data_IF_997302679418
#
_entry.id   IF_997302679418
#
_cell.length_a   1.000
_cell.length_b   1.000
_cell.length_c   1.000
_cell.angle_alpha   90.00
_cell.angle_beta   90.00
_cell.angle_gamma   90.00
#
_symmetry.space_group_name_H-M   'P 1'
#
loop_
_entity.id
_entity.type
_entity.pdbx_description
1 polymer ?
#
# COMPACT_ATOMS: atom_id res chain seq x y z
N UNK A 1 25.38 4.33 5.71
CA UNK A 1 24.23 2.58 6.13
C UNK A 1 22.58 3.18 5.43
N UNK A 2 21.66 3.77 6.14
CA UNK A 2 20.81 4.40 6.35
C UNK A 2 19.91 4.67 4.90
N UNK A 3 20.92 5.61 4.00
CA UNK A 3 20.94 6.64 2.97
C UNK A 3 20.39 5.07 1.63
N UNK A 4 21.00 3.87 1.55
CA UNK A 4 20.36 2.63 0.18
C UNK A 4 19.16 2.53 1.05
N UNK A 5 19.06 2.34 2.44
CA UNK A 5 17.71 1.65 2.65
C UNK A 5 15.94 3.09 2.68
N UNK A 6 16.85 3.87 2.82
CA UNK A 6 16.08 5.50 2.55
C UNK A 6 15.43 5.80 1.05
N UNK A 7 16.26 5.49 0.39
CA UNK A 7 16.11 5.67 -0.97
C UNK A 7 15.32 4.06 -1.70
N UNK A 8 15.87 3.00 -0.97
CA UNK A 8 15.10 1.51 -1.55
C UNK A 8 13.77 2.31 -0.79
N UNK A 9 13.24 2.54 0.15
CA UNK A 9 11.81 2.92 0.45
C UNK A 9 10.85 3.69 -0.36
N UNK A 10 11.91 4.94 -0.34
CA UNK A 10 11.20 5.93 -1.61
C UNK A 10 10.91 5.47 -2.80
N UNK A 11 11.69 4.80 -3.59
CA UNK A 11 11.43 4.10 -4.98
C UNK A 11 10.34 3.37 -5.03
N UNK A 12 10.10 2.57 -3.73
CA UNK A 12 9.54 1.49 -3.41
C UNK A 12 7.74 2.41 -3.79
N UNK A 13 8.00 3.09 -3.07
CA UNK A 13 6.49 4.22 -2.35
C UNK A 13 6.48 5.15 -3.61
N UNK A 14 7.18 5.46 -4.31
CA UNK A 14 7.03 6.30 -5.65
C UNK A 14 6.42 5.65 -6.69
N UNK A 15 6.99 4.33 -7.29
CA UNK A 15 6.02 3.37 -8.33
C UNK A 15 4.68 3.17 -7.66
N UNK A 16 4.30 3.14 -6.46
CA UNK A 16 2.73 2.94 -6.09
C UNK A 16 2.24 4.32 -6.60
N UNK A 17 2.71 5.30 -6.71
CA UNK A 17 1.59 6.18 -7.05
C UNK A 17 1.99 7.20 -8.47
N UNK A 18 3.26 7.14 -9.06
CA UNK A 18 3.65 7.42 -9.96
C UNK A 18 2.70 7.28 -11.55
N UNK A 19 2.28 5.81 -11.17
CA UNK A 19 1.37 5.33 -12.24
C UNK A 19 0.19 6.40 -12.18
N UNK A 20 -0.28 6.49 -10.98
CA UNK A 20 -1.92 7.11 -11.56
C UNK A 20 -1.72 8.53 -12.25
N UNK A 21 -1.12 9.01 -12.21
CA UNK A 21 -0.86 10.19 -13.91
C UNK A 21 -0.41 10.31 -15.08
N UNK A 22 -0.25 8.66 -14.71
CA UNK A 22 0.17 8.70 -16.76
C UNK A 22 -0.83 6.92 -16.82
N UNK A 23 -1.91 6.88 -15.82
CA UNK A 23 -2.82 6.04 -16.85
C UNK A 23 -3.12 6.48 -18.15
N UNK A 24 -3.82 7.93 -18.88
CA UNK A 24 -4.41 7.80 -19.82
C UNK A 24 -3.42 7.60 -20.96
N UNK A 25 -2.17 7.97 -20.60
CA UNK A 25 -1.16 8.30 -21.42
C UNK A 25 -0.82 6.44 -21.68
N UNK A 26 -0.72 5.80 -20.63
CA UNK A 26 -0.39 4.45 -20.93
C UNK A 26 -1.62 3.81 -21.68
N UNK A 27 -2.53 3.70 -20.98
CA UNK A 27 -3.69 3.52 -21.67
C UNK A 27 -3.87 3.70 -23.70
N UNK A 28 -3.50 4.78 -24.21
CA UNK A 28 -3.33 5.01 -25.11
C UNK A 28 -2.17 4.34 -26.05
N UNK A 29 -0.84 4.35 -25.38
CA UNK A 29 0.34 3.94 -26.50
C UNK A 29 0.01 2.46 -26.10
N UNK A 30 -0.52 1.49 -24.87
CA UNK A 30 -0.19 0.55 -25.16
C UNK A 30 -1.69 -0.24 -25.28
N UNK A 31 -3.07 0.61 -26.76
CA UNK A 31 -4.19 0.08 -26.81
C UNK A 31 -5.12 -0.37 -25.94
N UNK A 32 -5.05 0.52 -24.58
CA UNK A 32 -5.69 -0.95 -23.46
C UNK A 32 -6.85 0.70 -22.86
N UNK A 33 -7.67 0.21 -21.94
CA UNK A 33 -8.34 0.75 -20.92
C UNK A 33 -8.10 1.82 -19.55
N UNK A 34 -8.54 2.42 -19.32
CA UNK A 34 -8.06 3.20 -17.98
C UNK A 34 -8.15 2.01 -16.83
N UNK A 35 -8.94 0.92 -17.27
CA UNK A 35 -9.44 -0.15 -16.35
C UNK A 35 -8.03 -1.28 -16.49
N UNK A 36 -7.47 -1.29 -17.66
CA UNK A 36 -6.56 -2.40 -17.76
C UNK A 36 -5.59 -1.54 -17.18
N UNK A 37 -5.34 -0.41 -17.31
CA UNK A 37 -3.88 0.29 -16.43
C UNK A 37 -4.16 0.00 -15.06
N UNK A 38 -5.64 0.57 -14.41
CA UNK A 38 -5.93 0.08 -12.91
C UNK A 38 -5.65 -1.10 -12.58
N UNK A 39 -5.98 -2.10 -13.19
CA UNK A 39 -6.06 -3.36 -13.11
C UNK A 39 -4.27 -3.72 -12.93
N UNK A 40 -3.25 -3.32 -13.62
CA UNK A 40 -1.90 -3.10 -13.36
C UNK A 40 -1.27 -2.60 -12.02
N UNK A 41 -1.81 -1.36 -11.78
CA UNK A 41 -1.39 -0.59 -10.17
C UNK A 41 -2.02 -1.61 -8.88
N UNK A 42 -3.69 -2.06 -8.95
CA UNK A 42 -3.91 -3.22 -8.15
C UNK A 42 -3.27 -4.61 -8.14
N UNK A 43 -2.99 -5.09 -8.86
CA UNK A 43 -1.78 -6.50 -9.07
C UNK A 43 -0.37 -5.83 -8.72
N UNK A 44 -0.29 -5.30 -8.79
CA UNK A 44 1.56 -4.30 -8.13
C UNK A 44 0.97 -4.51 -6.28
N UNK A 45 0.06 -3.92 -6.15
CA UNK A 45 0.02 -3.68 -4.34
C UNK A 45 -0.39 -4.57 -4.06
N UNK A 46 -1.26 -5.64 -4.72
CA UNK A 46 -1.67 -7.24 -4.36
C UNK A 46 -0.28 -8.05 -4.10
N UNK A 47 0.33 -8.29 -5.54
CA UNK A 47 1.64 -8.86 -5.36
C UNK A 47 2.61 -8.98 -4.16
N UNK A 48 2.61 -7.42 -3.90
CA UNK A 48 3.41 -6.94 -2.47
C UNK A 48 2.82 -7.28 -1.15
N UNK A 49 1.09 -6.98 -1.61
CA UNK A 49 0.28 -7.67 -0.12
C UNK A 49 0.36 -9.07 -0.13
N UNK A 50 0.57 -10.32 -1.15
CA UNK A 50 0.85 -11.25 -1.11
C UNK A 50 1.66 -11.80 -0.28
N UNK A 51 2.90 -11.12 -1.22
CA UNK A 51 4.65 -11.68 -0.70
C UNK A 51 5.29 -11.24 0.27
N UNK A 52 4.73 -10.04 1.17
CA UNK A 52 5.47 -8.96 2.10
C UNK A 52 5.64 -9.65 3.37
N UNK A 53 4.68 -10.53 3.41
CA UNK A 53 5.12 -12.03 4.85
C UNK A 53 5.86 -12.94 4.60
N UNK A 54 5.51 -13.59 3.22
CA UNK A 54 6.49 -14.52 2.56
C UNK A 54 8.03 -14.03 2.74
N UNK A 55 8.34 -13.00 1.74
CA UNK A 55 9.19 -12.28 1.74
C UNK A 55 10.19 -11.60 2.72
N UNK A 56 9.05 -11.17 3.93
CA UNK A 56 9.78 -11.06 5.34
C UNK A 56 10.62 -11.95 6.35
N UNK A 57 9.93 -13.52 5.98
CA UNK A 57 9.91 -15.05 6.55
C UNK A 57 11.42 -15.44 5.56
N UNK A 58 11.41 -15.11 3.90
CA UNK A 58 12.59 -15.49 3.52
C UNK A 58 14.64 -14.46 3.65
N UNK A 59 13.69 -13.20 4.20
CA UNK A 59 15.17 -12.47 4.79
C UNK A 59 15.85 -12.59 5.66
N UNK A 60 14.87 -13.71 7.11
CA UNK A 60 15.21 -14.18 8.07
C UNK A 60 16.32 -15.68 8.05
N UNK A 61 15.71 -16.19 6.75
CA UNK A 61 16.57 -17.88 6.48
C UNK A 61 17.72 -17.67 5.30
N UNK A 62 17.30 -16.75 4.58
CA UNK A 62 18.56 -16.09 3.21
C UNK A 62 19.63 -15.42 3.53
N UNK A 63 18.99 -14.26 4.43
CA UNK A 63 20.04 -13.11 5.59
C UNK A 63 19.37 -11.83 4.76
N UNK A 64 19.40 -11.18 5.48
CA UNK A 64 18.89 -9.66 5.15
C UNK A 64 19.34 -9.05 4.29
N UNK A 65 20.43 -8.90 3.91
CA UNK A 65 21.51 -8.07 2.64
C UNK A 65 21.06 -8.81 1.41
N UNK A 66 21.03 -10.02 1.58
CA UNK A 66 21.29 -11.05 0.59
C UNK A 66 19.62 -10.87 -0.45
N UNK A 67 18.38 -10.87 0.47
CA UNK A 67 17.17 -10.38 0.17
C UNK A 67 16.67 -8.98 -0.35
N UNK A 68 17.33 -7.55 0.10
CA UNK A 68 17.59 -6.57 -0.14
C UNK A 68 17.85 -6.62 -1.43
N UNK A 69 19.14 -6.96 -1.35
CA UNK A 69 19.64 -6.72 -2.83
C UNK A 69 18.95 -7.98 -4.60
N UNK A 70 18.83 -8.80 -4.15
CA UNK A 70 17.51 -9.73 -4.68
C UNK A 70 16.73 -8.88 -4.91
N UNK A 71 15.90 -8.67 -4.14
CA UNK A 71 14.71 -7.87 -4.40
C UNK A 71 14.91 -6.11 -4.89
N UNK A 72 15.99 -5.79 -5.37
CA UNK A 72 16.60 -4.81 -5.55
C UNK A 72 16.55 -4.81 -7.05
N UNK A 73 17.20 -6.12 -7.48
CA UNK A 73 17.73 -6.54 -8.63
C UNK A 73 16.30 -7.17 -9.65
N UNK A 74 15.44 -7.67 -8.64
CA UNK A 74 14.13 -8.10 -9.48
C UNK A 74 13.40 -7.12 -9.64
N UNK A 75 13.34 -5.81 -8.42
CA UNK A 75 12.36 -4.92 -9.22
C UNK A 75 12.96 -4.04 -10.06
N UNK A 76 14.64 -4.45 -10.37
CA UNK A 76 14.99 -3.49 -11.63
C UNK A 76 14.86 -3.69 -13.23
N UNK A 77 14.52 -5.19 -13.00
CA UNK A 77 14.40 -6.20 -13.82
C UNK A 77 12.87 -6.12 -14.39
N UNK A 78 11.88 -5.79 -13.25
CA UNK A 78 10.40 -5.59 -13.60
C UNK A 78 10.34 -4.24 -14.71
N UNK A 79 11.20 -3.17 -13.62
CA UNK A 79 11.34 -1.61 -14.30
C UNK A 79 11.84 -1.64 -15.83
N UNK A 80 12.83 -2.29 -16.07
CA UNK A 80 13.42 -2.82 -17.48
C UNK A 80 11.97 -3.07 -18.39
N UNK A 81 11.76 -4.41 -17.79
CA UNK A 81 10.52 -4.88 -18.66
C UNK A 81 9.20 -4.15 -18.49
N UNK A 82 8.54 -2.90 -17.60
CA UNK A 82 8.06 -2.42 -18.40
C UNK A 82 8.54 -1.22 -18.77
N UNK A 83 9.47 -0.72 -18.77
CA UNK A 83 9.87 0.33 -19.54
C UNK A 83 10.05 0.01 -21.12
N UNK A 84 9.77 -1.12 -21.73
CA UNK A 84 10.15 -2.07 -23.25
C UNK A 84 8.55 -2.28 -23.50
N UNK A 85 7.93 -2.21 -22.46
CA UNK A 85 6.73 -3.35 -22.48
C UNK A 85 5.80 -3.09 -23.80
N UNK A 86 5.60 -3.46 -24.82
CA UNK A 86 4.43 -3.51 -26.22
C UNK A 86 3.17 -3.33 -25.89
N UNK A 87 2.65 -4.03 -24.62
CA UNK A 87 0.92 -4.25 -24.52
C UNK A 87 1.14 -4.39 -23.17
N UNK A 88 -0.12 -4.69 -22.61
CA UNK A 88 -0.44 -4.14 -21.11
C UNK A 88 -0.23 -6.05 -20.42
N UNK A 89 -0.38 -6.88 -21.39
CA UNK A 89 0.49 -8.39 -20.41
C UNK A 89 1.74 -8.63 -20.53
N UNK A 90 3.17 -7.47 -20.98
CA UNK A 90 4.32 -7.50 -20.25
C UNK A 90 4.52 -6.78 -19.44
N UNK A 91 3.44 -5.53 -19.59
CA UNK A 91 3.42 -4.58 -18.93
C UNK A 91 2.79 -5.13 -16.59
N UNK A 92 1.84 -6.30 -16.76
CA UNK A 92 1.51 -6.87 -15.96
C UNK A 92 2.70 -8.17 -15.19
N UNK A 93 3.60 -8.34 -16.38
CA UNK A 93 4.70 -9.10 -16.19
C UNK A 93 5.80 -8.16 -15.66
N UNK A 94 6.07 -6.95 -15.51
CA UNK A 94 7.15 -6.27 -15.65
C UNK A 94 6.78 -5.60 -14.35
N UNK A 95 5.84 -4.63 -14.40
CA UNK A 95 5.38 -3.81 -12.99
C UNK A 95 4.67 -4.45 -11.97
N UNK A 96 3.45 -5.38 -12.36
CA UNK A 96 3.11 -5.71 -11.73
C UNK A 96 3.26 -6.59 -10.52
N UNK A 97 4.43 -7.79 -11.47
CA UNK A 97 4.70 -9.38 -10.62
C UNK A 97 5.91 -8.57 -10.26
N UNK A 98 6.54 -8.71 -11.74
CA UNK A 98 8.15 -8.57 -11.07
C UNK A 98 8.83 -7.26 -10.25
N UNK A 99 8.40 -6.31 -10.22
CA UNK A 99 8.79 -4.92 -9.08
C UNK A 99 7.66 -5.70 -7.83
N UNK A 100 6.63 -6.53 -7.91
CA UNK A 100 5.84 -6.38 -6.58
C UNK A 100 6.72 -7.31 -5.85
N UNK A 101 6.97 -8.75 -6.48
CA UNK A 101 8.31 -9.40 -5.57
C UNK A 101 9.28 -8.75 -5.49
N UNK A 102 9.98 -8.15 -6.26
CA UNK A 102 11.24 -7.21 -5.50
C UNK A 102 11.11 -6.68 -4.73
N UNK A 103 10.04 -5.66 -4.55
CA UNK A 103 9.52 -4.94 -3.43
C UNK A 103 9.31 -5.82 -1.94
N UNK A 104 8.28 -6.77 -2.40
CA UNK A 104 8.29 -7.64 -1.20
C UNK A 104 9.11 -8.18 -0.47
N UNK A 105 10.24 -8.63 -1.53
CA UNK A 105 11.70 -9.05 -0.86
C UNK A 105 12.83 -8.28 -0.38
N UNK A 106 12.69 -6.97 -1.06
CA UNK A 106 13.15 -5.49 -0.25
C UNK A 106 12.85 -4.73 0.49
N UNK A 107 11.50 -4.20 0.99
CA UNK A 107 11.45 -3.75 1.79
C UNK A 107 11.31 -4.57 3.42
N UNK A 108 10.88 -5.75 4.02
CA UNK A 108 11.29 -6.26 5.21
C UNK A 108 12.73 -5.80 5.94
N UNK A 109 13.59 -6.48 4.45
CA UNK A 109 15.17 -6.02 5.64
C UNK A 109 15.42 -4.97 5.92
N UNK A 110 14.90 -3.72 5.29
CA UNK A 110 15.23 -2.40 5.35
C UNK A 110 14.99 -1.84 7.18
N UNK A 111 13.18 -2.43 7.52
CA UNK A 111 13.33 -2.02 9.20
C UNK A 111 13.82 -2.90 9.43
N UNK A 112 14.20 -4.38 9.22
CA UNK A 112 15.26 -4.83 10.32
C UNK A 112 16.66 -4.68 10.63
N UNK A 113 17.05 -4.06 9.13
CA UNK A 113 18.54 -3.59 9.05
C UNK A 113 19.14 -2.40 9.95
N UNK A 114 17.50 -1.08 9.91
CA UNK A 114 17.63 0.01 10.70
C UNK A 114 17.34 -0.38 12.29
N UNK A 115 16.62 -1.68 12.73
CA UNK A 115 16.47 -1.77 13.68
C UNK A 115 17.76 -2.36 14.40
N UNK A 116 18.39 -3.59 13.67
CA UNK A 116 19.50 -4.29 14.31
C UNK A 116 20.88 -3.56 13.70
N UNK A 117 21.45 -2.38 13.33
CA UNK A 117 22.59 -1.59 12.98
C UNK A 117 21.91 -0.77 14.10
N UNK A 118 20.86 -0.13 14.71
CA UNK A 118 21.06 1.04 15.87
C UNK A 118 21.68 0.37 17.09
N UNK A 119 22.45 1.18 17.79
CA UNK A 119 23.12 1.03 19.03
C UNK A 119 22.23 1.17 19.99
N UNK A 120 21.32 2.10 19.69
CA UNK A 120 20.41 1.99 20.92
C UNK A 120 18.99 2.53 20.58
N UNK A 121 18.09 2.84 21.35
CA UNK A 121 16.55 3.01 20.95
C UNK A 121 16.60 4.39 20.56
N UNK A 122 17.27 5.15 20.58
CA UNK A 122 17.20 6.68 20.21
C UNK A 122 17.70 6.18 18.66
N UNK A 123 18.58 6.16 18.65
CA UNK A 123 18.82 5.82 17.34
C UNK A 123 18.08 4.74 15.85
N UNK A 124 17.77 3.60 16.41
CA UNK A 124 16.67 3.08 15.97
C UNK A 124 15.31 4.10 15.69
N UNK A 125 15.22 4.75 16.63
CA UNK A 125 13.64 5.73 16.44
C UNK A 125 13.84 6.19 15.39
N UNK A 126 15.35 7.31 15.34
CA UNK A 126 15.17 8.42 14.23
C UNK A 126 15.94 7.66 13.05
N UNK A 127 16.16 6.56 12.73
CA UNK A 127 16.40 5.23 11.76
C UNK A 127 14.71 4.98 11.08
N UNK A 128 14.27 4.68 12.09
CA UNK A 128 12.68 4.03 11.59
C UNK A 128 11.91 5.52 10.95
N UNK A 129 12.61 6.62 11.34
CA UNK A 129 11.63 7.84 10.95
C UNK A 129 12.10 8.41 9.88
N UNK A 130 12.98 8.20 9.11
CA UNK A 130 13.94 8.37 7.81
C UNK A 130 13.34 7.47 7.02
N UNK A 131 13.21 6.25 7.28
CA UNK A 131 12.61 5.38 6.32
C UNK A 131 10.78 5.55 6.49
N UNK A 132 10.61 6.16 7.04
CA UNK A 132 8.95 6.55 7.22
C UNK A 132 8.96 7.56 6.19
N UNK A 133 9.71 8.98 6.25
CA UNK A 133 9.80 10.11 5.98
C UNK A 133 10.29 10.42 4.23
N UNK A 134 11.61 8.62 4.07
CA UNK A 134 11.38 8.73 2.52
C UNK A 134 9.68 7.70 2.14
N UNK A 135 9.69 7.04 3.13
CA UNK A 135 7.97 6.49 2.30
C UNK A 135 7.32 7.79 1.63
N UNK A 136 6.80 8.58 3.09
CA UNK A 136 6.05 9.43 2.89
C UNK A 136 6.73 10.58 1.54
N UNK A 137 7.31 10.91 1.36
CA UNK A 137 8.42 11.90 -0.21
C UNK A 137 8.17 11.21 -0.74
N UNK A 138 8.36 9.70 -1.18
CA UNK A 138 8.24 8.89 -2.41
C UNK A 138 6.55 8.94 -2.79
N UNK A 139 6.08 8.60 -1.82
CA UNK A 139 4.11 8.88 -2.10
C UNK A 139 4.02 9.78 -2.58
N UNK A 140 4.96 11.23 -2.43
CA UNK A 140 4.24 12.20 -2.54
C UNK A 140 4.69 12.83 -3.54
N UNK A 141 6.23 12.27 -3.77
CA UNK A 141 6.87 13.10 -5.09
C UNK A 141 6.34 12.31 -6.12
N UNK A 142 5.56 11.19 -6.47
CA UNK A 142 5.10 9.92 -7.06
C UNK A 142 4.35 11.20 -8.28
N UNK A 143 3.54 11.62 -8.46
CA UNK A 143 2.67 12.24 -9.02
C UNK A 143 3.27 13.38 -9.62
N UNK A 144 4.10 14.10 -8.86
CA UNK A 144 4.63 15.01 -9.29
C UNK A 144 5.87 15.08 -10.00
N UNK A 145 6.95 13.91 -10.20
CA UNK A 145 8.08 13.62 -10.85
C UNK A 145 7.10 12.77 -11.98
N UNK A 146 6.31 11.93 -11.54
CA UNK A 146 5.69 11.09 -12.60
C UNK A 146 5.22 11.51 -13.66
N UNK A 147 4.36 13.17 -13.16
CA UNK A 147 3.80 13.58 -14.21
C UNK A 147 4.62 14.41 -15.00
N UNK A 148 5.67 14.96 -14.06
CA UNK A 148 6.52 15.68 -15.00
C UNK A 148 7.72 14.78 -16.32
N UNK A 149 7.57 13.71 -15.92
CA UNK A 149 8.42 13.09 -16.58
C UNK A 149 7.54 12.01 -17.98
N UNK A 150 6.57 11.88 -17.41
CA UNK A 150 5.69 11.77 -18.28
C UNK A 150 5.39 12.17 -19.53
N UNK A 151 5.12 13.51 -19.01
CA UNK A 151 4.92 14.71 -20.14
C UNK A 151 5.74 15.03 -20.95
N UNK A 152 6.95 15.17 -20.39
CA UNK A 152 8.88 15.71 -21.19
C UNK A 152 9.18 14.85 -21.98
N UNK A 153 9.07 13.27 -21.43
CA UNK A 153 9.49 12.53 -22.40
C UNK A 153 8.64 11.10 -23.05
N UNK A 154 8.02 10.51 -21.72
CA UNK A 154 7.39 9.60 -21.62
C UNK A 154 6.80 8.90 -20.65
N UNK A 155 5.85 8.23 -20.55
CA UNK A 155 5.52 7.27 -19.24
C UNK A 155 6.49 6.10 -19.65
N UNK A 156 7.29 5.88 -19.91
CA UNK A 156 8.28 4.39 -20.51
C UNK A 156 9.37 5.06 -19.56
N UNK A 157 9.65 6.74 -19.12
CA UNK A 157 11.01 7.20 -18.54
C UNK A 157 11.24 7.03 -17.56
N UNK A 158 9.90 7.14 -17.21
CA UNK A 158 9.59 7.09 -15.73
C UNK A 158 10.32 5.67 -14.49
N UNK A 159 10.03 4.62 -15.64
CA UNK A 159 10.18 3.43 -15.22
C UNK A 159 12.13 3.49 -15.82
N UNK A 160 12.45 3.79 -16.60
CA UNK A 160 14.40 3.90 -16.93
C UNK A 160 14.56 5.01 -15.69
N UNK A 161 13.74 5.82 -15.21
CA UNK A 161 14.43 6.52 -13.98
C UNK A 161 14.21 5.64 -12.34
N UNK A 162 13.73 5.15 -12.51
CA UNK A 162 13.53 3.60 -11.63
C UNK A 162 15.00 2.42 -11.83
N UNK A 163 14.64 2.20 -13.10
CA UNK A 163 16.73 1.52 -13.16
C UNK A 163 17.52 2.46 -12.52
N UNK A 164 17.57 3.51 -13.01
CA UNK A 164 18.84 4.34 -12.75
C UNK A 164 18.84 4.31 -11.65
N UNK A 165 18.20 4.81 -10.87
CA UNK A 165 17.81 5.12 -9.35
C UNK A 165 17.75 3.52 -8.49
N UNK A 166 17.72 2.15 -8.64
CA UNK A 166 17.46 1.38 -8.25
C UNK A 166 19.16 0.60 -8.49
N UNK A 167 19.80 0.64 -9.71
CA UNK A 167 21.19 0.29 -9.99
C UNK A 167 22.22 1.33 -9.52
N UNK A 168 22.08 2.44 -8.78
CA UNK A 168 22.70 3.27 -8.23
C UNK A 168 22.46 2.51 -6.12
N UNK A 169 21.45 2.51 -5.92
CA UNK A 169 20.83 1.58 -4.41
C UNK A 169 21.67 0.26 -4.71
N UNK A 170 21.91 -0.53 -5.55
CA UNK A 170 22.50 -1.46 -5.81
C UNK A 170 23.96 -1.26 -5.62
N UNK A 171 24.76 -0.55 -5.99
CA UNK A 171 26.23 0.30 -5.86
C UNK A 171 26.41 0.39 -4.30
N UNK A 172 25.36 1.56 -3.83
CA UNK A 172 25.36 1.69 -2.56
C UNK A 172 25.40 1.15 -1.17
N UNK A 173 24.59 0.07 -1.68
CA UNK A 173 23.91 -1.25 -0.51
C UNK A 173 25.22 -2.20 -1.21
N UNK A 174 26.55 -2.08 -1.39
CA UNK A 174 27.65 -2.77 -1.09
C UNK A 174 28.35 -2.54 -0.01
N UNK A 175 28.48 -1.42 0.87
CA UNK A 175 28.73 -1.10 1.82
C UNK A 175 27.78 -1.71 3.06
N UNK A 176 26.33 -2.34 2.95
CA UNK A 176 25.69 -2.99 3.95
C UNK A 176 26.49 -4.61 4.13
N UNK A 177 27.25 -4.22 5.68
CA UNK A 177 27.28 -5.52 5.85
C UNK A 177 26.25 -6.38 6.31
N UNK A 178 26.40 -8.08 6.55
CA UNK A 178 25.73 -9.18 6.25
C UNK A 178 25.91 -9.12 7.85
N UNK A 179 24.70 -9.30 8.38
CA UNK A 179 24.11 -9.83 9.75
C UNK A 179 23.67 -11.18 9.57
N UNK A 180 24.68 -12.21 10.28
CA UNK A 180 24.11 -13.40 10.55
C UNK A 180 22.80 -13.43 11.16
N UNK A 181 22.37 -14.66 10.04
CA UNK A 181 21.30 -15.10 10.23
C UNK A 181 20.49 -15.81 11.72
N UNK A 182 19.76 -15.38 12.47
CA UNK A 182 19.45 -16.16 13.57
C UNK A 182 19.48 -18.04 13.47
N UNK A 183 20.76 -18.43 14.61
CA UNK A 183 20.29 -19.85 14.45
C UNK A 183 19.65 -19.96 16.00
N UNK A 184 18.84 -21.47 15.19
CA UNK A 184 18.98 -21.86 14.24
C UNK A 184 17.59 -21.18 13.71
N UNK A 185 17.99 -21.87 12.02
CA UNK A 185 17.29 -21.00 10.84
C UNK A 185 15.85 -21.21 10.82
N UNK A 186 15.09 -20.07 11.43
CA UNK A 186 13.47 -20.61 10.77
C UNK A 186 13.34 -21.37 9.53
N UNK A 187 12.25 -22.30 9.73
CA UNK A 187 11.89 -23.16 8.76
C UNK A 187 10.92 -22.30 7.60
N UNK A 188 10.84 -22.38 6.27
CA UNK A 188 9.86 -21.98 5.43
C UNK A 188 8.62 -22.33 5.15
N UNK A 189 7.07 -21.96 5.54
CA UNK A 189 6.32 -22.47 5.47
C UNK A 189 5.76 -22.01 3.91
N UNK A 190 6.24 -23.07 2.63
CA UNK A 190 5.57 -22.93 2.03
C UNK A 190 3.94 -22.78 1.67
N UNK A 191 3.58 -23.92 2.45
CA UNK A 191 1.69 -24.22 2.12
C UNK A 191 1.00 -22.86 2.80
N UNK A 192 1.14 -22.35 3.98
CA UNK A 192 0.95 -21.11 4.87
C UNK A 192 1.00 -19.91 3.69
N UNK A 193 2.68 -19.57 2.83
CA UNK A 193 2.58 -18.36 1.80
C UNK A 193 1.56 -18.78 1.10
N UNK A 194 1.55 -19.55 0.21
CA UNK A 194 0.54 -20.03 -1.30
C UNK A 194 -0.59 -20.18 -0.53
N UNK A 195 -1.34 -20.36 0.53
CA UNK A 195 -2.52 -20.42 1.17
C UNK A 195 -3.00 -18.54 1.47
N UNK A 196 -2.08 -18.13 2.09
CA UNK A 196 -2.24 -16.64 2.34
C UNK A 196 -2.69 -15.97 0.91
N UNK A 197 -1.07 -15.87 0.39
CA UNK A 197 -1.29 -15.21 -1.38
C UNK A 197 -2.21 -15.33 -2.08
N UNK A 198 -2.87 -16.72 -2.29
CA UNK A 198 -3.87 -17.41 -2.65
C UNK A 198 -5.42 -16.83 -2.31
N UNK A 199 -5.29 -16.58 -0.72
CA UNK A 199 -6.51 -15.87 0.07
C UNK A 199 -6.85 -14.60 -0.26
N UNK A 200 -5.99 -13.64 -0.49
CA UNK A 200 -5.35 -12.40 -0.89
C UNK A 200 -5.57 -12.08 -2.41
N UNK A 201 -5.71 -12.74 -3.05
CA UNK A 201 -5.50 -12.65 -4.24
C UNK A 201 -6.92 -13.29 -4.77
N UNK A 202 -7.46 -14.30 -4.05
CA UNK A 202 -9.05 -14.29 -4.81
C UNK A 202 -10.09 -13.05 -4.09
N UNK A 203 -9.61 -12.34 -2.86
CA UNK A 203 -10.33 -11.49 -2.30
C UNK A 203 -10.35 -9.77 -3.56
N UNK A 204 -9.02 -9.71 -3.70
CA UNK A 204 -8.96 -8.76 -4.61
C UNK A 204 -9.00 -8.83 -6.02
N UNK A 205 -9.01 -9.91 -6.35
CA UNK A 205 -9.51 -10.17 -7.63
C UNK A 205 -11.16 -10.40 -7.80
N UNK A 206 -11.89 -10.92 -6.64
CA UNK A 206 -13.71 -10.31 -6.77
C UNK A 206 -13.47 -9.02 -6.96
N UNK A 207 -12.94 -7.97 -6.13
CA UNK A 207 -13.43 -6.60 -5.91
C UNK A 207 -13.01 -5.85 -7.19
N UNK A 208 -11.91 -6.66 -8.01
CA UNK A 208 -11.67 -6.05 -9.95
C UNK A 208 -12.67 -6.68 -10.69
N UNK A 209 -13.02 -7.82 -10.57
CA UNK A 209 -13.99 -7.59 -11.44
C UNK A 209 -15.61 -7.53 -10.70
N UNK A 210 -15.78 -6.60 -10.13
CA UNK A 210 -16.90 -5.67 -9.58
C UNK A 210 -17.20 -4.83 -11.17
N UNK A 211 -15.92 -4.42 -11.45
CA UNK A 211 -16.01 -3.72 -12.55
C UNK A 211 -16.72 -4.05 -13.93
N UNK A 212 -16.72 -5.66 -13.86
CA UNK A 212 -17.11 -6.49 -15.15
C UNK A 212 -18.48 -7.31 -14.92
N UNK A 213 -18.77 -7.71 -13.85
CA UNK A 213 -19.73 -7.85 -13.47
C UNK A 213 -20.59 -7.39 -12.70
N UNK A 214 -20.99 -6.51 -11.93
CA UNK A 214 -21.40 -5.29 -11.16
C UNK A 214 -20.64 -6.08 -9.86
N UNK A 215 -21.32 -5.07 -8.60
CA UNK A 215 -21.69 -5.82 -7.16
C UNK A 215 -22.41 -6.33 -6.70
N UNK A 216 -23.69 -6.33 -7.04
CA UNK A 216 -25.04 -6.86 -6.46
C UNK A 216 -25.53 -8.25 -7.68
N UNK A 217 -25.55 -7.82 -8.29
CA UNK A 217 -26.53 -9.02 -9.92
C UNK A 217 -25.37 -8.76 -11.11
N UNK A 218 -25.03 -9.95 -11.35
CA UNK A 218 -24.20 -10.09 -12.47
C UNK A 218 -24.94 -9.50 -13.56
N UNK A 219 -23.88 -8.26 -14.07
CA UNK A 219 -24.47 -7.50 -15.72
C UNK A 219 -24.13 -8.02 -16.61
N UNK A 220 -23.63 -9.79 -16.50
CA UNK A 220 -22.83 -10.37 -18.04
C UNK A 220 -22.59 -11.85 -17.66
N UNK A 221 -23.23 -13.23 -18.52
CA UNK A 221 -22.84 -14.27 -17.83
C UNK A 221 -21.34 -14.69 -17.32
N UNK A 222 -21.51 -15.16 -16.68
CA UNK A 222 -20.02 -15.77 -15.96
C UNK A 222 -19.77 -17.05 -16.56
N UNK A 223 -19.03 -17.26 -17.29
CA UNK A 223 -18.77 -18.73 -17.83
C UNK A 223 -17.57 -19.02 -17.39
N UNK A 224 -16.74 -20.56 -16.99
CA UNK A 224 -15.87 -21.00 -16.98
C UNK A 224 -15.88 -22.34 -18.03
N UNK A 225 -14.92 -21.84 -19.12
CA UNK A 225 -14.84 -22.73 -20.29
C UNK A 225 -16.10 -22.68 -21.40
N UNK A 226 -16.99 -23.37 -21.41
CA UNK A 226 -17.78 -23.84 -22.19
C UNK A 226 -19.69 -22.96 -20.99
N UNK A 227 -19.31 -23.67 -19.90
CA UNK A 227 -19.91 -23.51 -19.25
C UNK A 227 -20.39 -22.56 -18.36
N UNK A 228 -21.72 -22.00 -18.39
CA UNK A 228 -22.08 -20.74 -17.36
C UNK A 228 -22.46 -20.89 -16.33
N UNK A 229 -21.57 -20.58 -15.20
CA UNK A 229 -21.76 -21.01 -13.98
C UNK A 229 -22.63 -19.91 -13.32
N UNK A 230 -22.70 -18.82 -13.58
CA UNK A 230 -23.61 -17.69 -12.96
C UNK A 230 -24.26 -16.41 -14.49
N UNK A 231 -25.78 -16.69 -14.30
CA UNK A 231 -26.26 -16.37 -15.61
C UNK A 231 -26.40 -14.72 -15.15
N UNK A 232 -26.62 -13.91 -16.04
CA UNK A 232 -26.78 -12.38 -16.16
C UNK A 232 -28.39 -12.03 -14.96
N UNK A 233 -28.00 -11.50 -14.36
CA UNK A 233 -28.91 -11.33 -13.27
C UNK A 233 -28.82 -12.14 -12.07
N UNK A 234 -28.11 -13.09 -12.13
CA UNK A 234 -27.84 -13.89 -10.57
C UNK A 234 -26.90 -13.05 -9.98
N UNK A 235 -26.36 -13.63 -8.70
CA UNK A 235 -25.37 -13.42 -7.75
C UNK A 235 -24.22 -12.74 -8.09
N UNK A 236 -23.45 -11.61 -8.12
CA UNK A 236 -22.35 -11.25 -8.67
C UNK A 236 -20.99 -12.63 -8.97
N UNK A 237 -20.47 -12.69 -9.37
CA UNK A 237 -19.24 -13.83 -9.07
C UNK A 237 -18.33 -12.43 -8.22
N UNK A 238 -17.96 -11.87 -7.93
CA UNK A 238 -17.21 -11.00 -6.48
C UNK A 238 -17.44 -11.79 -5.47
N UNK A 239 -18.64 -11.81 -5.20
CA UNK A 239 -18.96 -12.76 -4.06
C UNK A 239 -18.60 -14.35 -3.74
N UNK A 240 -18.97 -14.59 -4.66
CA UNK A 240 -18.24 -16.00 -4.97
C UNK A 240 -16.64 -16.14 -4.73
N UNK A 241 -16.06 -15.19 -5.34
CA UNK A 241 -14.56 -14.94 -5.70
C UNK A 241 -14.47 -14.45 -3.99
N UNK A 242 -14.86 -13.52 -3.71
CA UNK A 242 -14.21 -12.83 -2.06
C UNK A 242 -14.52 -14.15 -1.35
N UNK A 243 -15.94 -14.95 -1.09
CA UNK A 243 -16.30 -15.86 -0.55
C UNK A 243 -14.87 -17.37 -0.59
N UNK A 244 -14.27 -17.46 -1.62
CA UNK A 244 -13.18 -18.62 -2.09
C UNK A 244 -12.26 -17.71 -1.21
N UNK A 245 -11.75 -16.38 -1.73
CA UNK A 245 -10.67 -16.19 -0.92
C UNK A 245 -10.90 -16.17 0.78
N UNK A 246 -11.42 -15.46 1.41
CA UNK A 246 -11.84 -15.95 2.63
C UNK A 246 -12.01 -16.83 3.44
N UNK A 247 -12.44 -18.02 2.32
CA UNK A 247 -12.51 -19.18 3.24
C UNK A 247 -11.25 -20.05 3.13
N UNK A 248 -10.31 -19.59 1.92
CA UNK A 248 -9.06 -20.13 2.30
C UNK A 248 -8.06 -18.96 3.26
N UNK A 249 -8.39 -17.78 3.15
CA UNK A 249 -7.76 -17.40 4.90
C UNK A 249 -7.68 -17.65 5.94
N UNK A 250 -9.51 -18.27 6.40
CA UNK A 250 -10.14 -18.93 7.03
C UNK A 250 -9.44 -20.53 7.54
N UNK A 251 -8.70 -21.35 6.20
CA UNK A 251 -7.93 -22.51 6.40
C UNK A 251 -6.79 -22.18 6.51
N UNK A 252 -5.98 -21.01 6.55
CA UNK A 252 -4.92 -20.64 6.18
C UNK A 252 -4.75 -20.96 7.78
N UNK A 253 -5.63 -20.07 8.39
CA UNK A 253 -5.46 -19.61 9.84
C UNK A 253 -5.91 -20.64 10.73
N UNK A 254 -6.81 -21.56 10.65
CA UNK A 254 -6.72 -22.88 10.88
C UNK A 254 -5.63 -24.22 10.70
N UNK A 255 -5.15 -23.93 9.61
CA UNK A 255 -3.77 -24.75 9.63
C UNK A 255 -2.71 -23.85 10.00
N UNK A 256 -2.11 -22.51 10.35
CA UNK A 256 -1.44 -22.23 11.22
C UNK A 256 -1.65 -22.34 12.56
N UNK A 257 -2.72 -22.13 13.28
CA UNK A 257 -3.30 -22.42 13.87
C UNK A 257 -2.46 -23.88 14.93
N UNK A 258 -3.01 -24.77 14.03
CA UNK A 258 -2.78 -26.39 14.01
C UNK A 258 -0.96 -26.65 13.96
N UNK A 259 -0.30 -26.25 13.11
CA UNK A 259 0.91 -25.92 13.20
C UNK A 259 1.51 -25.29 14.73
N UNK A 260 1.34 -24.32 14.95
CA UNK A 260 1.74 -23.48 16.26
C UNK A 260 1.34 -24.97 17.48
N UNK A 261 0.57 -25.35 17.23
CA UNK A 261 -0.30 -26.23 18.56
C UNK A 261 0.53 -27.50 18.54
N UNK A 262 1.48 -28.13 17.33
CA UNK A 262 2.17 -29.11 17.10
C UNK A 262 3.55 -28.96 17.25
N UNK A 263 4.27 -27.65 17.57
CA UNK A 263 5.68 -26.88 18.27
C UNK A 263 6.01 -26.21 16.67
N UNK A 264 4.99 -26.87 15.40
CA UNK A 264 5.94 -26.10 14.15
C UNK A 264 5.47 -24.38 13.83
N UNK A 265 6.85 -24.02 13.28
CA UNK A 265 6.98 -22.53 12.66
C UNK A 265 5.85 -22.42 11.36
N UNK A 266 4.92 -21.70 12.17
CA UNK A 266 3.94 -21.26 10.97
C UNK A 266 4.53 -20.25 10.16
N UNK A 267 4.06 -19.46 8.58
CA UNK A 267 4.65 -18.41 8.56
C UNK A 267 4.28 -17.25 8.93
N UNK A 268 3.18 -16.97 9.62
CA UNK A 268 2.92 -15.73 10.78
C UNK A 268 2.29 -16.23 11.87
N UNK A 269 3.13 -15.95 12.87
CA UNK A 269 3.08 -16.16 14.53
C UNK A 269 1.39 -15.65 14.77
N UNK A 270 0.65 -16.65 15.29
CA UNK A 270 -1.08 -15.91 15.62
C UNK A 270 -1.19 -15.33 17.00
N UNK A 271 0.03 -15.13 17.98
CA UNK A 271 -0.46 -14.15 19.16
C UNK A 271 -0.04 -12.66 18.60
N UNK A 272 0.73 -12.62 17.38
CA UNK A 272 0.30 -11.35 16.85
C UNK A 272 -1.28 -10.84 16.99
N UNK A 273 -2.69 -11.39 16.38
CA UNK A 273 -3.74 -11.17 16.40
C UNK A 273 -4.22 -10.86 17.68
N UNK A 274 -3.75 -11.42 18.84
CA UNK A 274 -4.54 -11.54 20.21
C UNK A 274 -3.99 -9.95 21.06
N UNK A 275 -3.00 -9.28 20.24
CA UNK A 275 -3.01 -7.58 20.46
C UNK A 275 -4.00 -6.77 19.59
N UNK A 276 -5.06 -6.60 20.80
CA UNK A 276 -6.59 -5.81 20.42
C UNK A 276 -6.17 -4.48 19.38
N UNK A 277 -4.79 -4.07 20.29
CA UNK A 277 -3.83 -2.30 19.68
C UNK A 277 -3.48 -2.59 18.30
N UNK A 278 -2.59 -3.59 17.71
CA UNK A 278 -2.41 -4.01 16.80
C UNK A 278 -3.08 -4.57 15.91
N UNK A 279 -4.37 -5.15 16.11
CA UNK A 279 -5.08 -5.40 15.40
C UNK A 279 -6.16 -4.03 14.65
N UNK A 280 -6.49 -3.58 15.82
CA UNK A 280 -6.89 -2.18 15.28
C UNK A 280 -6.19 -0.76 14.43
N UNK A 281 -4.73 -1.07 14.77
CA UNK A 281 -3.48 -0.44 14.21
C UNK A 281 -3.58 -0.68 12.72
N UNK A 282 -3.42 -2.21 12.52
CA UNK A 282 -3.62 -3.00 10.86
C UNK A 282 -5.12 -2.56 10.54
N UNK A 283 -6.26 -2.51 11.07
CA UNK A 283 -7.80 -1.56 10.31
C UNK A 283 -7.48 -0.42 9.91
N UNK A 284 -7.05 0.33 11.28
CA UNK A 284 -7.04 1.81 10.23
C UNK A 284 -5.86 1.61 9.33
N UNK A 285 -4.67 1.08 9.53
CA UNK A 285 -3.67 1.16 8.85
C UNK A 285 -4.20 0.72 7.37
N UNK A 286 -5.05 0.03 7.06
CA UNK A 286 -5.78 -0.33 6.04
C UNK A 286 -6.87 0.35 4.85
N UNK A 287 -7.46 0.92 5.91
CA UNK A 287 -8.35 2.04 5.92
C UNK A 287 -7.74 3.10 5.32
N UNK A 288 -6.67 3.61 5.91
CA UNK A 288 -5.86 4.54 5.71
C UNK A 288 -5.53 4.70 3.74
N UNK A 289 -4.93 3.26 3.70
CA UNK A 289 -4.20 3.38 2.41
C UNK A 289 -4.75 2.54 1.50
N UNK A 290 -6.42 2.50 1.98
CA UNK A 290 -7.40 2.25 0.98
C UNK A 290 -7.87 3.89 0.25
N UNK A 291 -8.31 4.52 1.20
CA UNK A 291 -8.76 6.32 0.95
C UNK A 291 -7.53 6.84 0.35
N UNK A 292 -6.20 6.39 0.71
CA UNK A 292 -4.96 7.40 0.08
C UNK A 292 -5.09 7.11 -1.28
N UNK A 293 -5.19 5.76 -1.48
CA UNK A 293 -4.97 5.41 -3.25
C UNK A 293 -5.74 5.23 -4.15
N UNK A 294 -7.22 5.10 -3.45
CA UNK A 294 -8.07 5.57 -3.84
C UNK A 294 -8.43 6.83 -4.49
N UNK A 295 -8.83 7.61 -3.42
CA UNK A 295 -8.95 9.09 -3.73
C UNK A 295 -7.67 9.81 -4.42
N UNK A 296 -6.61 9.26 -5.03
CA UNK A 296 -5.41 9.83 -5.84
C UNK A 296 -5.85 9.48 -7.22
N UNK A 297 -6.19 8.10 -7.04
CA UNK A 297 -6.36 7.16 -8.43
C UNK A 297 -7.71 8.08 -8.92
N UNK A 298 -8.91 8.26 -8.40
CA UNK A 298 -10.18 9.17 -8.86
C UNK A 298 -9.56 10.61 -9.19
N UNK A 299 -9.82 11.08 -7.92
CA UNK A 299 -8.82 12.61 -8.72
C UNK A 299 -8.17 12.70 -9.71
N UNK A 300 -7.08 11.55 -9.99
CA UNK A 300 -6.21 11.61 -11.45
C UNK A 300 -6.70 11.11 -12.31
N UNK A 301 -7.86 10.26 -12.51
CA UNK A 301 -8.38 9.96 -13.85
C UNK A 301 -9.26 11.38 -13.77
N UNK A 302 -10.35 11.35 -12.95
CA UNK A 302 -10.87 12.90 -13.16
C UNK A 302 -10.32 13.83 -13.86
N UNK A 303 -9.15 13.99 -13.19
CA UNK A 303 -8.68 15.35 -14.15
C UNK A 303 -7.96 14.82 -15.86
N UNK A 304 -7.86 14.02 -15.83
CA UNK A 304 -7.47 13.38 -17.21
C UNK A 304 -8.35 13.28 -18.13
N UNK A 305 -9.52 12.54 -17.65
CA UNK A 305 -10.74 12.08 -18.82
C UNK A 305 -11.44 13.07 -18.62
N UNK A 306 -12.12 13.88 -17.45
CA UNK A 306 -13.02 14.94 -17.96
C UNK A 306 -12.35 16.59 -17.69
N UNK A 307 -10.99 16.39 -16.99
CA UNK A 307 -10.71 17.50 -16.98
C UNK A 307 -9.91 18.12 -18.31
N UNK A 308 -9.71 17.07 -19.09
CA UNK A 308 -8.76 16.88 -20.28
C UNK A 308 -7.36 17.40 -19.91
N UNK A 309 -6.95 16.92 -18.58
CA UNK A 309 -5.69 17.29 -18.23
C UNK A 309 -4.56 16.34 -18.60
N UNK A 310 -3.25 17.01 -18.73
CA UNK A 310 -2.24 16.03 -19.40
C UNK A 310 -2.01 15.35 -17.85
N UNK A 311 -0.47 14.81 -17.58
CA UNK A 311 -0.26 14.37 -16.64
C UNK A 311 0.61 15.25 -16.03
N UNK A 312 1.83 16.21 -16.15
CA UNK A 312 2.48 17.15 -15.60
C UNK A 312 1.49 18.41 -15.02
N UNK A 313 0.28 18.35 -15.54
CA UNK A 313 -0.96 19.13 -15.05
C UNK A 313 -1.72 18.63 -14.09
N UNK A 314 -1.88 17.50 -13.54
CA UNK A 314 -2.55 16.69 -13.26
C UNK A 314 -1.61 16.22 -12.14
N UNK A 315 -0.36 16.32 -12.24
CA UNK A 315 0.71 16.19 -10.94
C UNK A 315 1.08 17.33 -10.07
N UNK A 316 0.81 18.66 -10.98
CA UNK A 316 0.84 19.73 -10.97
C UNK A 316 -0.32 20.28 -9.76
N UNK A 317 -1.88 19.72 -10.13
CA UNK A 317 -2.71 20.02 -9.58
C UNK A 317 -2.89 18.76 -7.99
N UNK A 318 -2.40 17.93 -7.63
CA UNK A 318 -2.17 16.73 -6.97
C UNK A 318 -1.17 17.25 -5.86
N UNK A 319 0.01 18.13 -6.01
CA UNK A 319 1.18 19.02 -5.42
C UNK A 319 0.30 19.86 -3.79
N UNK A 320 -0.75 19.54 -3.83
CA UNK A 320 -1.16 20.18 -2.82
C UNK A 320 -0.96 19.73 -1.53
N UNK A 321 -1.90 18.36 -1.89
CA UNK A 321 -1.89 16.94 -1.62
C UNK A 321 -0.69 16.65 -0.72
N UNK A 322 0.20 16.35 -1.87
CA UNK A 322 1.47 16.12 -1.63
C UNK A 322 2.28 17.16 -0.52
N UNK A 323 1.89 18.43 -0.67
CA UNK A 323 2.32 19.26 0.22
C UNK A 323 1.80 19.16 1.84
N UNK A 324 0.41 18.33 1.83
CA UNK A 324 0.07 18.15 2.54
C UNK A 324 0.61 17.37 3.59
N UNK A 325 0.42 16.05 2.61
CA UNK A 325 1.02 15.19 3.47
C UNK A 325 2.68 15.35 4.03
N UNK A 326 3.65 15.77 3.51
CA UNK A 326 4.85 15.86 4.01
C UNK A 326 4.62 16.82 5.00
N UNK A 327 4.15 18.19 4.95
CA UNK A 327 4.12 19.09 6.41
C UNK A 327 3.10 18.05 7.33
N UNK A 328 2.09 17.74 7.06
CA UNK A 328 1.67 16.84 8.31
C UNK A 328 2.16 15.38 8.63
N UNK A 329 2.95 14.93 8.02
CA UNK A 329 3.80 13.71 8.58
C UNK A 329 5.03 14.33 9.10
N UNK A 330 5.80 15.19 9.51
CA UNK A 330 6.70 16.08 9.65
C UNK A 330 6.27 16.20 11.13
N UNK A 331 4.73 17.12 11.49
CA UNK A 331 4.06 17.78 12.02
C UNK A 331 4.05 16.73 13.08
N UNK A 332 3.15 15.35 12.65
CA UNK A 332 3.11 14.02 13.18
C UNK A 332 3.71 13.41 14.31
N UNK A 333 5.24 13.61 14.13
CA UNK A 333 6.40 13.44 14.68
C UNK A 333 6.60 13.82 15.86
N UNK A 334 6.06 15.21 15.79
CA UNK A 334 6.27 16.35 16.71
C UNK A 334 5.34 16.00 17.74
N UNK A 335 4.33 15.91 17.22
CA UNK A 335 2.93 16.05 18.11
C UNK A 335 2.72 14.78 18.95
N UNK A 336 3.13 13.46 18.64
CA UNK A 336 3.36 12.23 19.17
C UNK A 336 4.33 12.01 20.46
N UNK A 337 5.07 13.07 20.50
CA UNK A 337 5.27 13.33 22.14
C UNK A 337 4.69 13.98 22.96
N UNK A 338 3.47 14.62 22.42
CA UNK A 338 2.60 15.25 23.64
C UNK A 338 1.35 14.54 23.78
N UNK A 339 1.06 14.04 22.18
CA UNK A 339 -0.18 13.58 21.93
C UNK A 339 -0.62 12.19 21.78
N UNK A 340 -2.11 11.34 22.01
CA UNK A 340 -2.17 10.00 22.10
C UNK A 340 -2.27 9.94 20.25
N UNK A 341 -1.13 8.88 20.15
CA UNK A 341 -1.29 8.05 18.54
C UNK A 341 -3.22 8.32 18.42
N UNK A 342 -4.34 7.21 19.16
CA UNK A 342 -5.17 7.74 19.01
C UNK A 342 -5.92 9.08 18.33
N UNK A 343 -5.38 10.16 19.18
CA UNK A 343 -5.99 11.47 18.57
C UNK A 343 -5.31 11.83 17.50
N UNK A 344 -4.31 11.28 17.01
CA UNK A 344 -3.51 12.30 15.62
C UNK A 344 -4.51 11.26 14.57
N UNK A 345 -4.89 9.55 14.87
CA UNK A 345 -5.25 8.86 14.12
C UNK A 345 -7.03 9.33 13.16
N UNK A 346 -7.42 9.70 14.68
CA UNK A 346 -8.94 10.37 14.14
C UNK A 346 -9.13 11.48 14.07
N UNK A 347 -7.95 12.46 14.05
CA UNK A 347 -8.07 14.11 13.13
C UNK A 347 -7.89 13.70 12.04
N UNK A 348 -6.96 12.89 12.21
CA UNK A 348 -6.26 12.21 10.36
C UNK A 348 -7.23 11.91 9.62
N UNK A 349 -8.69 10.95 9.94
CA UNK A 349 -9.85 10.66 8.95
C UNK A 349 -10.75 11.52 9.15
N UNK A 350 -10.93 12.13 10.24
CA UNK A 350 -11.52 14.13 10.27
C UNK A 350 -11.52 14.73 8.98
N UNK A 351 -9.83 14.87 8.91
CA UNK A 351 -9.57 16.17 7.87
C UNK A 351 -9.61 15.79 6.82
N UNK A 352 -9.14 14.24 7.02
CA UNK A 352 -9.14 13.82 5.05
C UNK A 352 -11.07 13.77 4.70
N UNK A 353 -12.24 13.45 5.43
CA UNK A 353 -13.48 13.41 4.95
C UNK A 353 -13.38 15.02 4.97
N UNK A 354 -13.13 15.87 6.20
CA UNK A 354 -13.07 17.39 5.43
C UNK A 354 -12.56 17.71 4.37
N UNK A 355 -11.49 17.98 3.87
CA UNK A 355 -10.93 17.90 2.89
C UNK A 355 -11.64 17.02 1.36
N UNK A 356 -12.24 15.97 1.76
CA UNK A 356 -12.89 15.16 0.51
C UNK A 356 -14.33 16.23 0.39
N UNK A 357 -14.99 16.69 1.10
CA UNK A 357 -16.23 17.25 1.35
C UNK A 357 -15.81 18.67 0.49
N UNK A 358 -14.58 19.52 1.17
CA UNK A 358 -14.46 20.71 0.27
C UNK A 358 -13.99 20.16 -0.94
N UNK A 359 -13.20 18.70 -1.85
CA UNK A 359 -13.83 18.99 -3.01
C UNK A 359 -14.79 18.33 -3.60
N UNK A 360 -15.40 18.24 -3.34
CA UNK A 360 -17.09 18.04 -3.83
C UNK A 360 -17.57 19.60 -3.71
N UNK A 361 -17.26 20.16 -2.91
CA UNK A 361 -18.10 21.38 -2.62
C UNK A 361 -17.57 22.33 -3.75
N UNK A 362 -16.60 22.88 -3.72
CA UNK A 362 -15.49 23.74 -4.32
C UNK A 362 -14.97 23.46 -5.97
N UNK A 363 -14.99 22.27 -6.07
CA UNK A 363 -14.53 21.63 -7.36
C UNK A 363 -15.76 20.88 -8.26
N UNK A 364 -17.23 21.03 -7.88
CA UNK A 364 -18.16 20.10 -9.04
C UNK A 364 -18.03 19.84 -10.24
N UNK A 365 -17.14 20.84 -10.74
CA UNK A 365 -16.86 20.86 -12.64
C UNK A 365 -15.13 20.99 -12.44
N UNK A 366 -14.90 20.53 -13.31
CA UNK A 366 -12.99 20.14 -13.81
C UNK A 366 -12.35 21.86 -14.00
N UNK A 367 -13.41 22.88 -13.36
CA UNK A 367 -13.33 24.17 -14.60
C UNK A 367 -12.19 25.36 -14.04
N UNK A 368 -11.57 24.98 -12.57
CA UNK A 368 -10.78 25.47 -12.24
C UNK A 368 -9.68 25.32 -11.38
N UNK A 369 -8.40 25.04 -11.85
CA UNK A 369 -7.29 24.74 -10.70
C UNK A 369 -7.53 25.06 -9.17
N UNK A 370 -7.71 26.15 -9.27
CA UNK A 370 -7.55 26.99 -7.89
C UNK A 370 -8.69 26.19 -6.99
N UNK A 371 -9.50 25.72 -7.44
CA UNK A 371 -10.72 25.37 -6.71
C UNK A 371 -10.27 23.80 -5.96
N UNK A 372 -9.65 23.29 -6.40
CA UNK A 372 -8.69 22.10 -5.98
C UNK A 372 -7.91 22.09 -4.92
N UNK A 373 -7.24 23.14 -4.71
CA UNK A 373 -5.81 23.10 -3.70
C UNK A 373 -6.59 23.00 -1.89
N UNK A 374 -7.38 23.94 -1.84
CA UNK A 374 -7.86 23.57 -0.35
C UNK A 374 -8.22 22.45 0.25
N UNK A 375 -8.87 21.77 -0.60
CA UNK A 375 -9.69 20.51 -0.79
C UNK A 375 -8.55 19.30 -0.50
N UNK A 376 -7.51 19.10 -1.65
CA UNK A 376 -5.98 18.39 -1.85
C UNK A 376 -5.73 18.74 -0.95
N UNK A 377 -5.01 20.21 -0.20
CA UNK A 377 -4.12 20.40 1.34
C UNK A 377 -4.75 19.68 2.33
N UNK A 378 -6.32 19.99 2.17
CA UNK A 378 -7.13 19.24 4.21
C UNK A 378 -6.59 17.98 3.70
N UNK A 379 -7.31 17.12 2.52
CA UNK A 379 -6.94 15.54 2.43
C UNK A 379 -5.67 15.07 2.58
N UNK A 380 -4.92 15.92 2.05
CA UNK A 380 -3.39 15.62 2.24
C UNK A 380 -3.06 15.83 3.49
N UNK A 381 -3.00 16.82 4.13
CA UNK A 381 -3.11 17.10 5.71
C UNK A 381 -3.66 15.89 6.67
N UNK A 382 -4.72 15.63 6.06
CA UNK A 382 -5.13 14.22 7.01
C UNK A 382 -4.23 12.68 6.81
N UNK A 383 -4.32 12.39 5.38
CA UNK A 383 -3.38 11.34 5.39
C UNK A 383 -2.05 11.43 5.99
N UNK A 384 -0.90 12.40 5.94
CA UNK A 384 -0.08 12.33 6.23
C UNK A 384 0.02 12.13 7.97
N UNK A 385 -0.73 12.53 8.78
CA UNK A 385 -0.87 12.62 10.37
C UNK A 385 -1.13 10.99 10.22
N UNK A 386 -1.68 10.50 9.52
CA UNK A 386 -2.15 9.14 9.73
C UNK A 386 -1.15 7.96 9.30
N UNK A 387 -0.58 8.55 8.17
CA UNK A 387 0.82 7.78 7.80
C UNK A 387 1.75 7.34 9.19
N UNK A 388 2.44 8.69 9.79
CA UNK A 388 2.97 8.32 10.86
C UNK A 388 2.20 7.80 12.11
N UNK A 389 1.45 8.19 12.35
CA UNK A 389 0.81 7.17 13.52
C UNK A 389 0.16 5.67 13.63
N UNK A 390 -0.60 5.50 12.54
CA UNK A 390 -1.34 4.25 12.22
C UNK A 390 0.26 3.09 12.17
N UNK A 391 1.04 3.46 11.57
CA UNK A 391 2.04 2.51 11.42
C UNK A 391 2.86 2.20 13.10
N UNK A 392 3.10 3.68 13.65
CA UNK A 392 3.42 3.45 15.18
C UNK A 392 2.63 3.02 15.56
N UNK A 393 1.43 3.00 15.84
CA UNK A 393 0.59 2.21 16.85
C UNK A 393 0.99 0.46 16.50
N UNK A 394 1.25 0.02 15.29
CA UNK A 394 1.18 -1.23 14.90
C UNK A 394 2.60 -1.70 15.73
N UNK A 395 3.64 -0.96 14.88
CA UNK A 395 5.18 -1.72 15.46
C UNK A 395 5.13 -1.30 16.93
N UNK A 396 5.04 -0.78 17.95
CA UNK A 396 5.35 -0.37 19.18
C UNK A 396 4.50 -1.33 19.89
N UNK A 397 3.42 -2.13 19.47
CA UNK A 397 2.37 -2.96 20.20
C UNK A 397 3.49 -4.39 20.22
N UNK A 398 4.78 -4.23 19.90
CA UNK A 398 5.40 -5.64 19.97
C UNK A 398 6.84 -5.22 20.22
N UNK A 399 7.54 -6.11 20.96
CA UNK A 399 8.67 -6.25 21.08
C UNK A 399 10.01 -6.26 19.64
N UNK A 400 10.86 -6.26 19.98
CA UNK A 400 12.20 -6.21 18.81
C UNK A 400 12.23 -7.57 18.80
N UNK A 401 12.09 -8.68 18.87
CA UNK A 401 11.76 -9.99 19.20
C UNK A 401 10.85 -9.94 17.26
N UNK A 402 10.01 -9.65 17.95
CA UNK A 402 8.76 -10.09 16.70
C UNK A 402 8.51 -8.82 15.97
N UNK A 403 9.63 -7.74 15.47
CA UNK A 403 9.17 -6.76 14.73
C UNK A 403 9.58 -7.33 12.98
N UNK A 404 10.49 -7.85 12.68
CA UNK A 404 10.04 -8.17 11.00
C UNK A 404 8.83 -9.26 11.37
N UNK A 405 7.89 -9.97 12.03
CA UNK A 405 6.98 -10.51 11.45
C UNK A 405 5.66 -9.53 11.50
N UNK A 406 5.62 -8.45 12.28
CA UNK A 406 4.80 -7.11 12.50
C UNK A 406 4.70 -6.30 11.44
N UNK A 407 6.29 -6.04 11.08
CA UNK A 407 6.99 -4.92 9.62
C UNK A 407 5.80 -5.74 8.97
N UNK A 408 6.04 -7.20 8.01
CA UNK A 408 5.87 -8.05 7.17
C UNK A 408 4.33 -7.79 7.20
N UNK A 409 3.75 -7.97 8.36
CA UNK A 409 2.03 -8.08 8.20
C UNK A 409 1.18 -6.74 8.06
N UNK A 410 2.21 -5.42 8.92
CA UNK A 410 2.16 -4.16 8.72
C UNK A 410 2.19 -3.41 7.28
N UNK A 411 2.59 -4.53 6.50
CA UNK A 411 3.13 -3.71 4.86
C UNK A 411 1.96 -4.52 4.61
N UNK A 412 1.69 -5.47 4.60
CA UNK A 412 0.71 -6.38 3.78
C UNK A 412 -0.88 -5.74 4.05
N UNK A 413 -1.43 -5.68 5.33
CA UNK A 413 -1.90 -4.64 5.45
C UNK A 413 -2.55 -3.42 4.92
N UNK A 414 -1.41 -2.37 4.47
CA UNK A 414 -0.77 -1.14 3.75
C UNK A 414 -1.25 -1.47 1.85
N UNK A 415 -0.71 -2.51 1.34
CA UNK A 415 -0.85 -2.59 0.17
C UNK A 415 -2.13 -3.39 0.12
N UNK A 416 -2.63 -4.01 0.65
CA UNK A 416 -4.09 -4.58 0.57
C UNK A 416 -4.54 -3.32 0.45
N UNK A 417 -4.95 -2.57 1.72
CA UNK A 417 -5.75 -1.38 1.60
C UNK A 417 -5.25 -0.89 0.42
N UNK A 418 -4.54 -0.22 -0.08
CA UNK A 418 -4.10 -0.15 -1.50
C UNK A 418 -4.75 -1.08 -2.82
N UNK A 419 -4.47 -1.83 -2.88
CA UNK A 419 -5.44 -2.49 -3.75
C UNK A 419 -6.69 -2.47 -3.76
N UNK A 420 -7.03 -2.73 -2.60
CA UNK A 420 -8.78 -2.35 -2.53
C UNK A 420 -9.64 -1.15 -3.06
N UNK A 421 -8.19 -0.18 -2.54
CA UNK A 421 -9.27 1.38 -2.56
C UNK A 421 -8.89 1.26 -4.25
N UNK A 422 -8.20 1.03 -4.97
CA UNK A 422 -7.71 1.12 -6.67
C UNK A 422 -9.17 -0.03 -6.89
N UNK A 423 -9.06 -1.18 -7.01
CA UNK A 423 -10.21 -1.87 -7.43
C UNK A 423 -11.79 -1.35 -7.30
N UNK A 424 -12.12 -0.79 -5.78
CA UNK A 424 -13.29 -0.24 -5.76
C UNK A 424 -13.45 0.83 -6.31
N UNK A 425 -12.72 1.56 -6.15
CA UNK A 425 -13.17 3.32 -7.08
C UNK A 425 -12.79 2.77 -8.29
N UNK A 426 -12.08 2.06 -9.15
CA UNK A 426 -12.58 1.77 -10.64
C UNK A 426 -13.18 1.13 -11.03
N UNK A 427 -14.10 0.24 -9.79
CA UNK A 427 -15.59 -0.42 -10.23
C UNK A 427 -16.48 0.39 -10.72
N UNK A 428 -16.62 1.83 -9.74
CA UNK A 428 -17.45 2.44 -9.35
C UNK A 428 -17.25 3.37 -10.61
N UNK A 429 -15.60 3.64 -11.25
CA UNK A 429 -15.81 4.29 -12.27
C UNK A 429 -16.05 4.11 -13.96
N UNK A 430 -16.57 2.68 -13.73
CA UNK A 430 -16.78 1.94 -15.23
C UNK A 430 -18.18 3.05 -15.74
N UNK A 431 -17.51 3.13 -17.01
CA UNK A 431 -18.58 4.10 -17.70
C UNK A 431 -18.92 5.26 -16.94
N UNK A 432 -17.87 6.11 -16.52
CA UNK A 432 -18.16 7.28 -15.91
C UNK A 432 -17.83 8.49 -17.29
N UNK A 433 -18.95 8.89 -17.05
CA UNK A 433 -18.86 9.75 -17.98
C UNK A 433 -19.19 11.71 -17.65
N UNK A 434 -19.70 11.23 -16.72
CA UNK A 434 -20.15 12.97 -15.90
C UNK A 434 -19.41 12.72 -14.70
N UNK A 435 -19.28 13.92 -13.89
CA UNK A 435 -18.48 14.35 -12.73
C UNK A 435 -19.32 13.73 -11.59
N UNK A 436 -20.64 13.42 -11.58
CA UNK A 436 -21.65 12.45 -10.74
C UNK A 436 -20.65 11.54 -10.29
N UNK A 437 -20.66 10.40 -11.25
CA UNK A 437 -19.56 8.95 -10.63
C UNK A 437 -18.38 8.80 -10.09
N UNK A 438 -18.03 10.67 -10.54
CA UNK A 438 -16.35 10.62 -9.74
C UNK A 438 -16.46 11.35 -7.99
N UNK A 439 -17.76 11.87 -8.20
CA UNK A 439 -18.34 12.31 -6.90
C UNK A 439 -18.60 11.34 -6.18
N UNK A 440 -19.61 10.48 -6.50
CA UNK A 440 -19.53 9.38 -5.94
C UNK A 440 -18.76 8.44 -5.37
N UNK A 441 -17.25 8.06 -5.77
CA UNK A 441 -16.42 7.24 -6.03
C UNK A 441 -15.64 8.09 -4.63
N UNK A 442 -15.62 9.25 -4.56
CA UNK A 442 -15.06 9.97 -3.53
C UNK A 442 -16.00 9.88 -1.99
N UNK A 443 -17.33 9.77 -2.30
CA UNK A 443 -18.24 9.34 -0.97
C UNK A 443 -17.87 8.45 -0.62
N UNK A 444 -17.67 7.31 -1.95
CA UNK A 444 -16.94 6.16 -0.97
C UNK A 444 -16.06 5.48 -0.51
N UNK A 445 -15.12 6.76 -1.05
CA UNK A 445 -14.04 6.74 -0.25
C UNK A 445 -14.20 7.33 1.22
N UNK A 446 -14.84 8.21 1.54
CA UNK A 446 -15.96 8.75 2.81
C UNK A 446 -15.85 7.68 3.48
N UNK A 447 -17.06 6.83 2.86
CA UNK A 447 -17.84 5.77 3.82
C UNK A 447 -16.51 4.70 4.64
N UNK A 448 -15.55 4.71 4.14
CA UNK A 448 -14.42 4.07 4.26
C UNK A 448 -13.68 4.33 5.80
N UNK A 449 -13.53 6.09 5.50
CA UNK A 449 -12.58 7.02 6.23
C UNK A 449 -13.29 6.71 7.71
N UNK A 450 -14.75 7.05 7.06
CA UNK A 450 -15.77 6.81 8.56
C UNK A 450 -15.37 5.41 9.40
N UNK A 451 -15.20 4.24 8.45
CA UNK A 451 -15.42 2.63 9.13
C UNK A 451 -13.76 2.58 9.68
N UNK A 452 -12.89 3.84 9.44
CA UNK A 452 -11.51 3.98 9.67
C UNK A 452 -11.64 4.97 10.68
N UNK A 453 -12.31 5.66 10.79
CA UNK A 453 -12.35 6.08 12.17
C UNK A 453 -12.80 5.86 13.53
N UNK A 454 -14.16 4.93 13.26
CA UNK A 454 -14.46 4.09 14.01
C UNK A 454 -13.77 2.99 14.58
N UNK A 455 -12.84 2.46 14.12
CA UNK A 455 -11.62 1.81 14.51
C UNK A 455 -10.70 2.31 15.27
N UNK A 456 -10.30 3.63 15.16
CA UNK A 456 -9.57 4.83 15.52
C UNK A 456 -10.17 5.00 16.97
N UNK A 457 -11.70 5.00 17.03
CA UNK A 457 -12.66 5.67 18.11
C UNK A 457 -12.14 3.95 19.02
N UNK A 458 -12.05 2.96 18.87
CA UNK A 458 -11.81 1.70 19.44
C UNK A 458 -10.56 1.56 20.02
N UNK A 459 -9.34 2.24 19.94
CA UNK A 459 -8.65 2.64 20.10
C UNK A 459 -8.39 2.99 21.55
N UNK A 460 -7.24 2.43 22.70
CA UNK A 460 -7.42 2.98 24.05
C UNK A 460 -6.38 3.76 23.87
N UNK A 461 -7.20 5.14 25.12
CA UNK A 461 -6.53 6.49 25.18
C UNK A 461 -4.99 6.42 25.79
N UNK A 462 -4.79 5.14 26.49
CA UNK A 462 -3.07 4.68 26.92
C UNK A 462 -2.11 4.16 26.25
N UNK A 463 -1.99 4.43 25.21
CA UNK A 463 -0.60 3.65 24.23
C UNK A 463 0.52 3.94 25.38
N UNK A 464 0.80 4.27 26.36
CA UNK A 464 2.35 4.95 27.00
C UNK A 464 2.33 4.06 28.26
N UNK A 465 1.22 3.71 28.77
CA UNK A 465 1.09 2.96 30.37
C UNK A 465 1.31 1.30 29.88
N UNK A 466 1.05 1.07 28.73
CA UNK A 466 1.46 -0.72 28.72
C UNK A 466 2.86 -1.27 28.50
N UNK A 467 3.71 -0.14 27.59
CA UNK A 467 4.85 -0.37 27.67
C UNK A 467 5.93 0.05 29.22
N UNK A 468 5.48 0.87 29.89
CA UNK A 468 6.24 1.11 31.25
C UNK A 468 5.37 -0.39 32.30
N UNK A 469 4.36 -0.88 31.87
CA UNK A 469 3.95 -2.09 32.93
C UNK A 469 4.62 -2.94 32.81
N UNK A 470 4.66 -3.14 31.39
CA UNK A 470 5.28 -4.23 30.83
C UNK A 470 7.06 -4.54 31.23
N UNK A 471 7.63 -3.09 31.26
CA UNK A 471 9.11 -3.17 31.44
C UNK A 471 9.43 -3.18 32.79
N UNK A 472 7.95 -2.80 33.79
CA UNK A 472 7.90 -3.09 35.27
C UNK A 472 7.80 -4.59 35.50
N UNK A 473 7.09 -5.41 34.67
CA UNK A 473 6.97 -6.64 35.04
C UNK A 473 8.30 -7.98 34.23
N UNK A 474 9.12 -7.11 33.65
CA UNK A 474 9.85 -7.35 33.49
C UNK A 474 11.16 -7.69 34.31
N UNK A 475 11.43 -6.40 35.01
CA UNK A 475 12.42 -5.82 35.76
C UNK A 475 12.07 -6.26 37.25
N UNK A 476 10.86 -6.79 37.41
CA UNK A 476 10.10 -7.23 39.46
C UNK A 476 10.56 -9.04 38.65
#
# INVERSE_FOLDING_TARGET
MLLPLALAQFIASYACTNMNVAVTAIAEDLGTTVIGVQTAITLFTLTMAALMIPGSKLSDIWGRRLCFRLGLAIYGIGALVAAIAPGLGVMFFGYSLLEGVGSALMIPPIYILVTVYAPDMTSRAKGLAVISAAAGVGSAMGPLVGGLVTSLLSWRASFVLQVIVVGGIIVLSRRIRDIRAAEPRPTFDLAGAVMNAAGLFFIVLGFLQASTYGWFASTKDFAIGNTVVIPKGGISPVWLMVGIGIAILALYFWYASRKERSGGQPLLSLKLFRNRISNLGLVTQTMQWLVLQGSFFVISVYLQTIGKRNAIQTGLILSPATAGILLASALAGRMATNRTQRFLIRGGFITFVAGTVLLLVLAPDASGVLAFLPGLLVLGLGVGVMLTASANVVQSAFPASDQGEISGLSRTASNLGSSLGTAIVGSVLVGATSGASYATALLVMCAFAVVGLGAAMLLPASGQQQSADTAKREMA
#
